data_IF_093312122114
#
_entry.id   IF_093312122114
#
_cell.length_a   1.000
_cell.length_b   1.000
_cell.length_c   1.000
_cell.angle_alpha   90.00
_cell.angle_beta   90.00
_cell.angle_gamma   90.00
#
_symmetry.space_group_name_H-M   'P 1'
#
loop_
_entity.id
_entity.type
_entity.pdbx_description
1 polymer ?
#
# COMPACT_ATOMS: atom_id res chain seq x y z
N UNK A 1 -0.75 -10.46 2.39
CA UNK A 1 0.58 -11.30 1.49
C UNK A 1 1.17 -9.94 0.68
N UNK A 2 2.06 -9.39 1.02
CA UNK A 2 2.73 -7.97 0.43
C UNK A 2 3.10 -8.39 -0.76
N UNK A 3 3.57 -7.29 -1.59
CA UNK A 3 4.25 -7.53 -2.87
C UNK A 3 5.75 -7.99 -3.03
N UNK A 4 6.15 -9.28 -3.33
CA UNK A 4 7.46 -10.16 -3.18
C UNK A 4 8.27 -9.73 -4.98
N UNK A 5 7.25 -9.44 -5.44
CA UNK A 5 8.21 -9.26 -7.11
C UNK A 5 7.47 -7.64 -7.86
N UNK A 6 8.03 -7.20 -8.36
CA UNK A 6 8.06 -5.91 -9.49
C UNK A 6 6.81 -5.97 -10.14
N UNK A 7 6.34 -7.40 -10.72
CA UNK A 7 4.83 -7.84 -11.19
C UNK A 7 4.20 -8.34 -10.36
N UNK A 8 4.29 -8.32 -9.10
CA UNK A 8 2.89 -9.05 -7.85
C UNK A 8 2.22 -7.87 -8.08
N UNK A 9 0.71 -8.19 -8.24
CA UNK A 9 -0.20 -7.38 -8.53
C UNK A 9 -0.91 -7.24 -7.46
N UNK A 10 -1.32 -5.91 -7.17
CA UNK A 10 -2.18 -5.45 -5.36
C UNK A 10 -3.33 -6.42 -5.72
N UNK A 11 -3.65 -6.84 -5.14
CA UNK A 11 -5.23 -7.90 -5.15
C UNK A 11 -6.16 -6.43 -4.60
N UNK A 12 -7.15 -6.33 -4.91
CA UNK A 12 -7.98 -5.57 -4.08
C UNK A 12 -9.07 -6.06 -3.13
N UNK A 13 -9.09 -5.15 -2.01
CA UNK A 13 -9.35 -5.61 -0.98
C UNK A 13 -10.70 -5.28 -0.91
N UNK A 14 -11.80 -6.85 -0.39
CA UNK A 14 -13.20 -6.20 -0.51
C UNK A 14 -14.06 -5.07 -0.11
N UNK A 15 -14.48 -4.41 -1.38
CA UNK A 15 -15.52 -3.55 -0.85
C UNK A 15 -16.04 -3.21 0.35
N UNK A 16 -16.98 -4.29 0.94
CA UNK A 16 -17.71 -4.65 2.04
C UNK A 16 -17.27 -4.30 3.14
N UNK A 17 -15.73 -4.98 3.06
CA UNK A 17 -14.81 -5.08 4.06
C UNK A 17 -14.44 -3.75 4.69
N UNK A 18 -13.80 -3.21 3.61
CA UNK A 18 -13.52 -2.05 3.84
C UNK A 18 -14.83 -0.78 4.19
N UNK A 19 -15.87 -0.77 3.98
CA UNK A 19 -16.95 -0.10 4.61
C UNK A 19 -17.29 -0.29 5.69
N UNK A 20 -17.05 -1.41 6.19
CA UNK A 20 -16.96 -1.82 7.25
C UNK A 20 -16.47 -1.52 8.31
N UNK A 21 -14.91 -1.28 7.99
CA UNK A 21 -13.75 -0.77 8.20
C UNK A 21 -13.57 0.93 8.75
N UNK A 22 -14.40 1.81 7.59
CA UNK A 22 -14.71 3.20 7.68
C UNK A 22 -15.82 3.52 8.50
N UNK A 23 -17.01 2.30 8.47
CA UNK A 23 -18.14 2.70 9.49
C UNK A 23 -17.43 3.01 11.09
N UNK A 24 -16.00 2.66 11.73
CA UNK A 24 -15.77 3.16 13.15
C UNK A 24 -14.80 4.38 12.87
N UNK A 25 -14.63 5.08 11.93
CA UNK A 25 -14.34 6.58 11.97
C UNK A 25 -15.58 7.72 11.38
N UNK A 26 -15.29 8.92 12.21
CA UNK A 26 -16.51 9.63 11.97
C UNK A 26 -15.76 10.76 10.98
N UNK A 27 -14.70 10.89 11.10
CA UNK A 27 -14.11 11.67 9.79
C UNK A 27 -12.40 10.99 9.53
N UNK A 28 -12.06 11.60 8.40
CA UNK A 28 -10.59 11.49 8.09
C UNK A 28 -9.91 12.19 9.01
N UNK A 29 -10.25 13.18 9.52
CA UNK A 29 -9.35 13.95 10.46
C UNK A 29 -9.38 13.44 11.95
N UNK A 30 -9.87 12.35 12.20
CA UNK A 30 -9.90 11.60 13.25
C UNK A 30 -8.32 10.53 13.39
N UNK A 31 -8.29 10.26 11.97
CA UNK A 31 -7.37 9.52 11.72
C UNK A 31 -5.65 10.40 12.20
N UNK A 32 -5.53 11.41 12.41
CA UNK A 32 -4.55 12.28 12.71
C UNK A 32 -4.05 12.19 13.77
N UNK A 33 -4.98 11.70 15.20
CA UNK A 33 -4.78 11.38 16.42
C UNK A 33 -3.43 10.52 16.36
N UNK A 34 -2.10 11.07 16.57
CA UNK A 34 -1.28 10.10 17.18
C UNK A 34 -1.22 8.54 17.18
N UNK A 35 -1.15 8.20 16.75
CA UNK A 35 -1.51 6.35 16.72
C UNK A 35 -1.01 5.88 18.29
N UNK A 36 -0.94 5.76 19.14
CA UNK A 36 0.04 5.28 19.90
C UNK A 36 1.03 4.62 19.78
N UNK A 37 2.53 4.68 19.59
CA UNK A 37 3.44 4.08 19.58
C UNK A 37 3.24 2.68 19.34
N UNK A 38 3.15 2.32 18.40
CA UNK A 38 2.64 0.83 18.58
C UNK A 38 2.90 0.14 19.40
N UNK A 39 1.85 -0.28 20.34
CA UNK A 39 1.64 -1.30 21.56
C UNK A 39 2.08 -2.64 20.82
N UNK A 40 3.04 -2.95 20.37
CA UNK A 40 3.56 -4.32 20.18
C UNK A 40 2.59 -5.65 20.46
N UNK A 41 1.60 -5.93 20.67
CA UNK A 41 0.88 -7.54 20.64
C UNK A 41 1.56 -8.35 20.22
N UNK A 42 2.89 -9.11 20.66
CA UNK A 42 3.27 -10.30 20.14
C UNK A 42 2.43 -11.26 19.92
N UNK A 43 0.64 -11.23 19.15
CA UNK A 43 0.12 -12.86 19.29
C UNK A 43 0.62 -13.28 18.11
N UNK A 44 0.41 -14.70 18.48
CA UNK A 44 0.63 -16.27 17.66
C UNK A 44 -0.02 -15.59 16.00
N UNK A 45 -0.87 -14.99 15.97
CA UNK A 45 -1.32 -14.36 14.72
C UNK A 45 -0.52 -14.21 13.61
N UNK A 46 0.01 -12.90 14.57
CA UNK A 46 0.95 -12.42 14.09
C UNK A 46 2.20 -12.86 13.80
N UNK A 47 2.98 -14.24 14.14
CA UNK A 47 3.86 -15.01 14.30
C UNK A 47 3.52 -15.59 12.48
N UNK A 48 2.48 -16.33 12.58
CA UNK A 48 2.00 -17.32 11.78
C UNK A 48 2.02 -16.12 10.21
N UNK A 49 1.91 -14.91 10.40
CA UNK A 49 1.81 -14.08 8.88
C UNK A 49 2.94 -13.82 8.94
N UNK A 50 3.96 -13.44 9.67
CA UNK A 50 5.40 -13.43 9.57
C UNK A 50 6.06 -14.34 9.22
N UNK A 51 5.82 -15.63 9.70
CA UNK A 51 6.27 -16.77 9.19
C UNK A 51 5.56 -17.28 7.52
N UNK A 52 4.50 -16.80 6.93
CA UNK A 52 4.30 -17.30 5.88
C UNK A 52 4.46 -16.59 4.92
N UNK A 53 4.78 -14.96 4.95
CA UNK A 53 5.70 -14.28 4.53
C UNK A 53 7.46 -14.51 4.11
N UNK A 54 7.90 -15.04 5.18
CA UNK A 54 9.28 -15.46 5.00
C UNK A 54 9.33 -16.21 4.04
N UNK A 55 8.33 -17.39 4.59
CA UNK A 55 8.35 -18.81 3.68
C UNK A 55 8.29 -18.70 2.17
N UNK A 56 7.51 -17.60 1.84
CA UNK A 56 6.61 -16.92 0.02
C UNK A 56 7.96 -16.33 0.07
N UNK A 57 8.67 -14.96 0.81
CA UNK A 57 9.79 -14.79 0.17
C UNK A 57 10.93 -15.63 -0.32
N UNK A 58 11.47 -16.70 0.52
CA UNK A 58 12.18 -17.79 -0.09
C UNK A 58 12.25 -18.37 -1.37
N UNK A 59 10.85 -18.53 -1.54
CA UNK A 59 10.40 -19.35 -2.83
C UNK A 59 10.48 -18.60 -3.91
N UNK A 60 10.92 -17.24 -3.74
CA UNK A 60 10.50 -16.43 -5.22
C UNK A 60 12.20 -16.26 -5.37
N UNK A 61 12.64 -16.07 -6.04
CA UNK A 61 14.12 -15.54 -6.95
C UNK A 61 13.44 -14.19 -7.34
N UNK A 62 13.61 -13.36 -6.25
CA UNK A 62 14.10 -11.60 -7.37
C UNK A 62 14.63 -10.84 -6.15
N UNK A 63 14.84 -10.14 -6.47
CA UNK A 63 15.63 -8.91 -5.31
C UNK A 63 14.68 -8.36 -4.71
N UNK A 64 13.53 -8.15 -4.34
CA UNK A 64 12.25 -7.53 -3.92
C UNK A 64 12.30 -9.03 -2.70
N UNK A 65 12.68 -10.09 -2.73
CA UNK A 65 11.94 -10.96 -2.38
C UNK A 65 13.59 -11.74 -1.29
N UNK A 66 14.87 -11.23 -1.59
CA UNK A 66 15.80 -11.36 -1.29
C UNK A 66 16.20 -9.70 -0.28
N UNK A 67 15.68 -8.77 -0.39
CA UNK A 67 15.47 -7.54 0.57
C UNK A 67 14.65 -7.67 1.63
N UNK A 68 13.48 -8.25 1.46
CA UNK A 68 12.84 -8.50 2.08
C UNK A 68 12.78 -9.57 3.61
N UNK A 69 13.73 -10.95 2.88
CA UNK A 69 14.28 -11.55 3.51
C UNK A 69 15.46 -11.21 4.85
N UNK A 70 16.15 -10.04 4.15
CA UNK A 70 17.21 -9.24 4.91
C UNK A 70 16.38 -9.02 6.00
N UNK A 71 15.45 -8.31 5.93
CA UNK A 71 14.64 -7.37 7.32
C UNK A 71 14.51 -8.47 8.36
N UNK A 72 15.26 -8.24 9.56
CA UNK A 72 15.36 -9.37 10.48
C UNK A 72 14.21 -9.80 10.80
N UNK A 73 13.79 -10.80 11.44
CA UNK A 73 12.09 -11.59 11.45
C UNK A 73 12.00 -10.43 12.74
N UNK A 74 12.41 -10.00 13.87
CA UNK A 74 11.94 -9.27 14.49
C UNK A 74 11.47 -8.00 13.95
N UNK A 75 11.97 -7.34 12.48
CA UNK A 75 11.83 -5.99 12.25
C UNK A 75 10.41 -6.39 11.77
N UNK A 76 10.43 -7.55 10.95
CA UNK A 76 8.85 -8.20 10.63
C UNK A 76 7.98 -7.94 11.31
N UNK A 77 8.61 -8.88 12.41
CA UNK A 77 7.55 -8.71 13.77
C UNK A 77 6.65 -7.54 14.00
N UNK A 78 7.53 -6.40 14.44
CA UNK A 78 6.66 -4.67 14.39
C UNK A 78 6.11 -3.63 13.37
N UNK A 79 6.35 -4.54 12.08
CA UNK A 79 5.49 -4.08 10.63
C UNK A 79 4.50 -4.20 10.96
N UNK A 80 4.21 -5.43 10.72
CA UNK A 80 3.03 -6.83 10.85
C UNK A 80 1.91 -6.47 12.04
N UNK A 81 2.40 -6.27 13.48
CA UNK A 81 1.71 -5.81 14.41
C UNK A 81 1.52 -4.29 14.35
N UNK A 82 1.95 -3.20 13.86
CA UNK A 82 1.66 -2.39 13.32
C UNK A 82 -0.08 -2.21 12.58
N UNK A 83 0.09 -3.06 11.23
CA UNK A 83 -1.16 -3.56 10.67
C UNK A 83 -1.84 -3.76 11.98
N UNK A 84 -1.81 -5.01 12.71
CA UNK A 84 -2.34 -5.78 13.04
C UNK A 84 -3.50 -4.26 14.26
N UNK A 85 -2.70 -3.89 15.09
CA UNK A 85 -3.17 -2.89 15.95
C UNK A 85 -4.11 -1.88 15.62
N UNK A 86 -3.37 -1.44 14.15
CA UNK A 86 -4.53 -0.64 13.27
C UNK A 86 -6.13 -1.33 13.16
N UNK A 87 -6.11 -1.90 13.31
CA UNK A 87 -7.31 -3.09 13.20
C UNK A 87 -7.35 -3.89 12.25
N UNK A 88 -6.19 -3.34 11.01
CA UNK A 88 -6.17 -3.81 9.47
C UNK A 88 -5.96 -5.34 9.65
N UNK A 89 -6.56 -6.02 9.00
CA UNK A 89 -6.25 -7.43 8.44
C UNK A 89 -4.92 -7.91 7.67
N UNK A 90 -4.67 -6.61 6.74
CA UNK A 90 -3.54 -7.13 6.16
C UNK A 90 -3.22 -5.69 5.56
N UNK A 91 -2.06 -5.08 5.10
CA UNK A 91 -1.21 -4.05 4.37
C UNK A 91 -1.75 -4.06 2.50
N UNK A 92 -2.63 -3.61 2.69
CA UNK A 92 -3.85 -3.75 1.37
C UNK A 92 -4.22 -2.23 0.88
N UNK A 93 -3.54 -1.15 0.94
CA UNK A 93 -4.19 0.31 0.32
C UNK A 93 -4.79 0.07 -0.61
N UNK A 94 -6.17 1.05 -0.97
CA UNK A 94 -6.77 1.30 -1.94
C UNK A 94 -6.28 1.92 -3.29
N UNK A 95 -5.45 1.76 -3.66
CA UNK A 95 -5.46 2.58 -5.03
C UNK A 95 -6.01 2.95 -5.83
N UNK A 96 -7.37 2.69 -6.13
CA UNK A 96 -8.57 3.08 -6.59
C UNK A 96 -9.84 3.95 -6.16
N UNK A 97 -9.51 3.84 -4.82
CA UNK A 97 -10.79 5.03 -4.32
C UNK A 97 -10.05 6.21 -3.91
N UNK A 98 -10.49 6.96 -3.01
CA UNK A 98 -10.47 8.19 -2.39
C UNK A 98 -8.86 8.00 -1.49
N UNK A 99 -7.77 8.88 -1.76
CA UNK A 99 -6.44 8.93 -1.31
C UNK A 99 -6.69 9.19 0.30
N UNK A 100 -7.70 10.21 0.52
CA UNK A 100 -7.77 10.73 1.56
C UNK A 100 -9.07 10.03 2.64
N UNK A 101 -9.41 8.84 2.14
CA UNK A 101 -10.44 7.69 2.60
C UNK A 101 -9.60 7.38 4.01
N UNK A 102 -10.09 7.45 5.65
CA UNK A 102 -9.90 6.62 6.55
C UNK A 102 -9.07 5.73 6.43
N UNK A 103 -9.50 4.59 6.01
CA UNK A 103 -8.92 3.65 5.19
C UNK A 103 -7.37 3.75 5.18
N UNK A 104 -7.16 5.02 3.36
CA UNK A 104 -6.01 4.93 3.24
C UNK A 104 -5.39 5.61 4.16
N UNK A 105 -5.40 6.15 5.12
CA UNK A 105 -5.28 7.66 6.13
C UNK A 105 -3.95 6.63 6.94
N UNK A 106 -5.21 5.81 7.78
CA UNK A 106 -4.88 4.49 8.53
C UNK A 106 -3.44 3.38 8.06
N UNK A 107 -3.63 3.08 6.19
CA UNK A 107 -2.57 2.52 5.95
C UNK A 107 -0.92 3.55 5.59
N UNK A 108 -0.95 4.49 5.46
CA UNK A 108 -0.25 5.64 5.53
C UNK A 108 0.56 5.98 6.73
N UNK A 109 -0.33 6.12 7.43
CA UNK A 109 0.32 6.25 9.06
C UNK A 109 0.99 5.04 9.10
N UNK A 110 0.40 3.78 9.31
CA UNK A 110 1.21 2.11 9.76
C UNK A 110 2.04 2.70 8.78
N UNK A 111 2.22 2.53 7.44
CA UNK A 111 3.23 2.80 7.12
C UNK A 111 4.39 3.48 7.74
N UNK A 112 4.43 5.06 7.70
CA UNK A 112 5.47 5.85 7.91
C UNK A 112 5.84 5.69 9.38
N UNK A 113 4.79 5.38 10.04
CA UNK A 113 5.70 4.96 11.91
C UNK A 113 6.21 3.71 11.62
N UNK A 114 5.89 2.85 11.34
CA UNK A 114 6.50 1.23 11.59
C UNK A 114 7.78 1.29 10.35
N UNK A 115 7.56 2.32 9.06
CA UNK A 115 9.29 2.31 8.79
C UNK A 115 10.22 3.15 9.08
N UNK A 116 9.70 4.22 10.14
CA UNK A 116 10.41 5.14 10.94
C UNK A 116 11.30 4.58 12.15
N UNK A 117 10.25 3.36 12.11
CA UNK A 117 10.65 2.41 13.90
C UNK A 117 11.67 1.60 13.01
N UNK A 118 11.53 0.93 12.43
CA UNK A 118 12.62 0.11 11.36
C UNK A 118 13.57 0.91 11.17
N UNK A 119 13.64 1.89 10.32
CA UNK A 119 14.40 2.11 9.93
C UNK A 119 15.89 3.13 10.77
N UNK A 120 15.00 3.53 11.58
CA UNK A 120 16.24 3.87 12.94
C UNK A 120 16.60 2.88 13.70
N UNK A 121 16.13 1.66 13.58
CA UNK A 121 17.10 0.52 14.08
C UNK A 121 18.13 -0.27 13.40
N UNK A 122 18.45 0.23 12.21
CA UNK A 122 19.18 0.04 11.04
C UNK A 122 18.63 -1.00 10.82
N UNK A 123 17.80 -1.53 10.71
CA UNK A 123 17.17 -2.70 9.67
C UNK A 123 17.20 -2.78 8.48
N UNK A 124 17.71 -1.45 7.72
CA UNK A 124 18.19 -1.23 6.01
C UNK A 124 19.26 -1.08 6.11
N UNK A 125 20.16 -1.70 7.09
CA UNK A 125 21.59 -1.17 6.66
C UNK A 125 22.59 -1.63 5.16
N UNK A 126 21.66 -2.93 5.12
CA UNK A 126 21.80 -3.83 3.81
C UNK A 126 21.24 -3.61 2.35
N UNK A 127 20.74 -2.53 2.54
CA UNK A 127 19.70 -1.93 1.78
C UNK A 127 20.33 -0.48 0.98
N UNK A 128 21.17 0.29 1.60
CA UNK A 128 21.83 1.58 1.70
C UNK A 128 20.54 2.20 0.87
N UNK A 129 19.48 2.50 1.65
CA UNK A 129 18.28 3.20 1.41
C UNK A 129 17.89 4.61 1.74
N UNK A 130 18.35 4.86 3.24
CA UNK A 130 18.41 5.89 3.75
C UNK A 130 19.11 6.42 4.88
N UNK A 131 19.34 8.00 4.80
CA UNK A 131 19.63 8.75 5.60
C UNK A 131 19.33 8.95 7.16
N UNK A 132 19.52 9.30 7.73
CA UNK A 132 18.78 9.44 9.27
C UNK A 132 17.74 10.19 9.11
N UNK A 133 18.36 11.61 8.79
CA UNK A 133 17.81 12.87 8.45
C UNK A 133 16.34 12.52 7.70
N UNK A 134 16.44 12.21 6.53
CA UNK A 134 15.04 11.76 5.85
C UNK A 134 14.25 10.89 6.25
N UNK A 135 14.83 9.72 7.93
CA UNK A 135 13.64 9.08 8.26
C UNK A 135 13.13 9.58 9.28
N UNK A 136 13.26 10.82 9.78
CA UNK A 136 12.33 11.77 10.48
C UNK A 136 11.42 12.95 9.74
N UNK A 137 11.81 13.09 8.49
CA UNK A 137 11.21 13.92 7.70
C UNK A 137 9.61 13.33 7.26
N UNK A 138 8.85 13.49 8.15
CA UNK A 138 7.13 13.11 7.89
C UNK A 138 6.52 13.25 6.43
N UNK A 139 7.34 14.01 6.27
CA UNK A 139 6.58 15.19 5.26
C UNK A 139 7.25 14.23 3.91
N UNK A 140 8.47 14.05 3.83
CA UNK A 140 9.17 13.09 2.56
C UNK A 140 8.32 12.21 2.61
N UNK A 141 8.45 10.62 4.18
CA UNK A 141 7.55 9.67 3.93
C UNK A 141 6.40 9.46 3.35
N UNK A 142 5.60 10.14 3.93
CA UNK A 142 4.07 10.13 3.27
C UNK A 142 4.08 10.59 1.73
N UNK A 143 5.28 11.30 0.72
CA UNK A 143 5.30 11.58 -0.13
C UNK A 143 6.06 10.60 -1.34
N UNK A 144 6.37 9.56 -0.80
CA UNK A 144 7.80 8.41 -1.11
C UNK A 144 6.16 7.28 -0.57
N UNK A 145 5.63 7.30 0.12
CA UNK A 145 3.91 6.58 0.66
C UNK A 145 3.29 6.64 -1.05
N UNK A 146 3.14 7.80 -0.70
CA UNK A 146 1.99 8.18 -2.09
C UNK A 146 2.18 8.15 -3.65
N UNK A 147 3.62 8.18 -3.84
CA UNK A 147 4.42 7.99 -4.82
C UNK A 147 4.12 6.77 -5.40
N UNK A 148 4.66 5.84 -4.31
CA UNK A 148 4.58 4.49 -4.36
C UNK A 148 3.08 3.80 -4.47
N UNK A 149 2.43 4.21 -3.71
CA UNK A 149 0.75 3.59 -3.72
C UNK A 149 -0.06 4.35 -4.92
N UNK A 150 -0.03 5.23 -4.94
CA UNK A 150 -1.28 5.97 -6.44
C UNK A 150 -0.39 6.02 -7.68
N UNK A 151 1.13 6.05 -7.56
CA UNK A 151 1.78 6.39 -8.87
C UNK A 151 2.40 4.13 -8.85
N UNK A 152 3.26 4.22 -8.99
CA UNK A 152 3.52 2.92 -9.24
C UNK A 152 2.62 0.86 -9.17
N UNK A 153 2.16 1.36 -7.58
CA UNK A 153 1.12 0.45 -7.57
C UNK A 153 -0.32 0.54 -8.14
N UNK A 154 -1.01 1.62 -8.23
CA UNK A 154 -1.94 1.64 -9.36
C UNK A 154 -1.52 1.77 -10.88
N UNK A 155 -0.40 2.02 -11.17
CA UNK A 155 -0.54 1.38 -12.98
C UNK A 155 0.12 0.46 -12.83
N UNK A 156 0.37 -0.42 -11.97
CA UNK A 156 0.37 -2.13 -11.71
C UNK A 156 -0.96 -2.93 -11.86
N UNK A 157 -1.82 -2.44 -11.51
CA UNK A 157 -2.65 -2.52 -11.06
C UNK A 157 -4.10 -2.85 -12.02
N UNK A 158 -3.93 -1.20 -12.67
CA UNK A 158 -4.76 -0.92 -13.79
C UNK A 158 -3.89 -1.62 -15.16
N UNK A 159 -2.74 -1.88 -15.33
CA UNK A 159 -2.05 -3.00 -16.04
C UNK A 159 -2.79 -4.47 -16.20
N UNK A 160 -2.57 -4.93 -15.13
CA UNK A 160 -3.21 -6.37 -15.20
C UNK A 160 -5.10 -6.13 -15.14
N UNK A 161 -5.73 -5.53 -14.98
CA UNK A 161 -6.91 -4.78 -15.19
C UNK A 161 -7.24 -4.88 -17.04
N UNK A 162 -6.73 -4.04 -17.54
CA UNK A 162 -6.53 -4.01 -19.29
C UNK A 162 -5.97 -5.19 -19.74
N UNK A 163 -5.42 -5.94 -19.15
CA UNK A 163 -4.77 -7.61 -19.54
C UNK A 163 -6.13 -8.50 -19.70
N UNK A 164 -6.53 -8.37 -18.17
CA UNK A 164 -7.62 -9.31 -17.73
C UNK A 164 -9.40 -8.93 -18.78
N UNK A 165 -9.60 -7.40 -19.07
CA UNK A 165 -11.14 -7.66 -18.84
C UNK A 165 -10.61 -5.66 -20.32
N UNK A 166 -9.89 -6.06 -21.74
CA UNK A 166 -9.50 -4.85 -22.71
C UNK A 166 -11.16 -3.98 -22.73
N UNK A 167 -12.47 -4.90 -22.93
CA UNK A 167 -13.16 -3.35 -23.12
C UNK A 167 -14.36 -3.05 -21.56
N UNK A 168 -13.95 -3.55 -20.84
CA UNK A 168 -14.56 -3.15 -19.52
C UNK A 168 -14.03 -1.29 -18.89
N UNK A 169 -12.98 -1.19 -19.35
CA UNK A 169 -12.40 0.52 -18.94
C UNK A 169 -12.95 1.84 -19.84
N UNK A 170 -13.64 1.41 -20.79
CA UNK A 170 -14.58 2.60 -21.65
C UNK A 170 -15.49 3.16 -20.73
N UNK A 171 -15.94 2.29 -19.11
CA UNK A 171 -17.51 2.92 -18.59
C UNK A 171 -16.69 3.74 -17.07
N UNK A 172 -15.64 3.46 -16.90
CA UNK A 172 -15.48 3.88 -15.36
C UNK A 172 -15.01 5.43 -14.93
N UNK A 173 -14.24 5.70 -16.52
CA UNK A 173 -14.04 7.19 -16.33
C UNK A 173 -15.16 8.18 -16.33
N UNK A 174 -16.54 7.88 -16.95
CA UNK A 174 -17.67 8.46 -17.27
C UNK A 174 -18.53 9.52 -16.05
N UNK A 175 -17.90 9.13 -14.66
CA UNK A 175 -18.89 9.68 -13.50
C UNK A 175 -17.52 10.81 -12.97
N UNK A 176 -17.03 11.47 -14.05
CA UNK A 176 -16.49 13.14 -14.00
C UNK A 176 -15.61 13.62 -14.38
N UNK A 177 -15.84 14.00 -15.96
CA UNK A 177 -15.55 14.95 -16.92
C UNK A 177 -16.89 15.74 -17.66
N UNK A 178 -16.54 16.95 -17.70
CA UNK A 178 -17.67 17.53 -18.55
C UNK A 178 -17.41 17.41 -19.81
N UNK A 179 -17.99 16.77 -21.11
CA UNK A 179 -18.31 16.52 -21.62
C UNK A 179 -17.65 17.73 -22.89
N UNK A 180 -16.20 17.31 -23.59
CA UNK A 180 -15.73 18.35 -24.64
C UNK A 180 -15.76 17.33 -25.59
N UNK A 181 -17.11 17.92 -27.20
CA UNK A 181 -16.96 16.77 -27.77
C UNK A 181 -15.84 16.89 -28.91
N UNK A 182 -15.72 15.27 -28.60
CA UNK A 182 -14.83 14.70 -30.16
C UNK A 182 -16.10 15.37 -31.84
N UNK A 183 -15.05 16.44 -32.25
CA UNK A 183 -15.48 16.57 -33.75
C UNK A 183 -14.72 15.55 -34.57
N UNK A 184 -15.68 14.58 -35.12
CA UNK A 184 -15.21 13.70 -36.00
C UNK A 184 -14.81 14.14 -37.39
N UNK A 185 -13.94 14.34 -38.15
CA UNK A 185 -13.70 14.99 -39.51
C UNK A 185 -13.66 13.99 -39.99
N UNK A 186 -14.96 13.64 -40.68
CA UNK A 186 -14.87 12.90 -42.04
C UNK A 186 -13.99 12.89 -43.18
N UNK A 187 -13.22 11.89 -43.66
CA UNK A 187 -12.42 11.88 -45.07
C UNK A 187 -13.32 12.15 -46.38
N UNK A 188 -13.66 12.87 -46.92
CA UNK A 188 -14.20 13.05 -48.17
C UNK A 188 -13.64 12.47 -48.96
N UNK A 189 -13.73 11.51 -49.76
CA UNK A 189 -13.52 10.29 -51.12
C UNK A 189 -13.87 11.37 -51.95
N UNK A 190 -12.55 11.93 -52.40
CA UNK A 190 -12.58 11.66 -54.27
C UNK A 190 -11.52 12.04 -54.74
#
# INVERSE_FOLDING_TARGET
MGLLSQQAVPTRFPAKAMASFETGFSSADDVDGDMPAAAMSLSDAVHGQVAAFLNSARVLDGQIAKDATSVGGHHLYCMFSAIADAGLPSFRPNVFGNPESAYNLVHEGVFVDSFRAVASSSAYSSLYVVSLPSINDENLLRRVYRSFVYGFLRTQARSTLFSIYPRLIILSDAEGLPSTRLRTKQPSLR
#
